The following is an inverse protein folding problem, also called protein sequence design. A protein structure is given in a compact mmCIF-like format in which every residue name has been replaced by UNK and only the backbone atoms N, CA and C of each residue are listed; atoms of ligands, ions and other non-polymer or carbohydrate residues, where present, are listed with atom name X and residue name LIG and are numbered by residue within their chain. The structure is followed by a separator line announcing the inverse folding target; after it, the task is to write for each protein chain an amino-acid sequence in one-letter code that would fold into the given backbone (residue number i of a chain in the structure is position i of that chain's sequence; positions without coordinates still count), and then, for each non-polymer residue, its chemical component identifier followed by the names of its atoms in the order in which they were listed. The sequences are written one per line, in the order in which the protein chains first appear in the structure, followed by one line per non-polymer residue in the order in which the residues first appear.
data_IF_400159179936
#
_entry.id   IF_400159179936
#
_cell.length_a   1.000
_cell.length_b   1.000
_cell.length_c   1.000
_cell.angle_alpha   90.00
_cell.angle_beta   90.00
_cell.angle_gamma   90.00
#
_symmetry.space_group_name_H-M   'P 1'
#
loop_
_entity.id
_entity.type
_entity.pdbx_description
1 polymer ?
#
# COMPACT_ATOMS: atom_id res chain seq x y z
N UNK A 1 19.57 12.21 5.84
CA UNK A 1 18.56 12.71 5.37
C UNK A 1 17.71 13.24 6.29
N UNK A 2 17.37 14.33 5.69
CA UNK A 2 16.21 15.23 6.79
C UNK A 2 14.90 14.41 6.28
N UNK A 3 13.81 14.63 7.49
CA UNK A 3 12.35 14.35 7.87
C UNK A 3 12.01 15.65 6.70
N UNK A 4 11.82 16.59 6.57
CA UNK A 4 11.81 17.28 5.53
C UNK A 4 11.68 16.72 4.10
N UNK A 5 12.90 16.36 3.94
CA UNK A 5 13.30 15.90 2.05
C UNK A 5 12.79 14.66 2.03
N UNK A 6 12.27 13.79 3.04
CA UNK A 6 11.64 12.42 2.68
C UNK A 6 10.13 12.90 2.62
N UNK A 7 9.13 13.92 2.90
CA UNK A 7 8.00 13.89 2.81
C UNK A 7 8.15 14.87 0.98
N UNK A 8 9.19 15.73 1.08
CA UNK A 8 9.23 16.78 -0.62
C UNK A 8 9.34 15.27 -1.45
N UNK A 9 9.79 14.18 -1.23
CA UNK A 9 10.25 13.02 -2.23
C UNK A 9 8.85 12.11 -2.30
N UNK A 10 8.45 11.77 -1.11
CA UNK A 10 7.14 11.35 -1.06
C UNK A 10 5.78 11.86 -1.49
N UNK A 11 5.68 13.32 -1.27
CA UNK A 11 4.65 14.12 -2.12
C UNK A 11 4.99 14.19 -3.64
N UNK A 12 6.21 14.10 -4.45
CA UNK A 12 6.37 14.36 -5.95
C UNK A 12 6.03 13.15 -5.96
N UNK A 13 6.47 12.05 -5.72
CA UNK A 13 6.50 10.65 -6.29
C UNK A 13 4.80 10.18 -6.04
N UNK A 14 4.13 10.78 -5.28
CA UNK A 14 2.57 10.57 -5.50
C UNK A 14 1.84 11.74 -6.39
N UNK A 15 2.47 12.71 -6.23
CA UNK A 15 1.82 13.61 -8.24
C UNK A 15 2.51 12.84 -9.03
N UNK A 16 3.43 12.22 -9.22
CA UNK A 16 3.61 11.52 -10.37
C UNK A 16 3.00 10.36 -10.63
N UNK A 17 2.11 9.94 -9.88
CA UNK A 17 0.88 8.83 -9.90
C UNK A 17 -0.32 9.41 -11.02
N UNK A 18 -0.29 10.72 -10.81
CA UNK A 18 -1.44 11.74 -11.20
C UNK A 18 -0.94 11.80 -13.06
N UNK A 19 0.14 11.70 -13.19
CA UNK A 19 0.73 12.03 -14.58
C UNK A 19 0.90 10.10 -15.40
N UNK A 20 0.61 9.45 -14.79
CA UNK A 20 0.67 7.91 -15.35
C UNK A 20 2.12 7.18 -14.47
N UNK A 21 3.06 7.72 -13.99
CA UNK A 21 3.92 7.17 -13.12
C UNK A 21 3.73 6.25 -11.65
N UNK A 22 3.69 4.96 -11.62
CA UNK A 22 3.78 4.25 -10.82
C UNK A 22 4.68 3.47 -9.87
N UNK A 23 5.52 4.52 -9.53
CA UNK A 23 6.88 4.14 -9.00
C UNK A 23 6.39 3.81 -7.48
N UNK A 24 6.77 2.40 -6.83
CA UNK A 24 7.02 1.47 -6.07
C UNK A 24 7.95 2.38 -5.23
N UNK A 25 7.75 2.83 -4.11
CA UNK A 25 8.66 3.27 -2.88
C UNK A 25 8.59 2.66 -2.04
N UNK A 26 9.91 2.21 -1.07
CA UNK A 26 10.19 1.70 -0.05
C UNK A 26 11.12 2.67 0.85
N UNK A 27 10.43 2.76 1.77
CA UNK A 27 11.31 3.75 3.29
C UNK A 27 11.47 2.73 4.33
N UNK A 28 12.66 2.96 4.52
CA UNK A 28 13.77 2.23 5.48
C UNK A 28 14.45 2.81 6.77
N UNK A 29 13.88 2.49 7.46
CA UNK A 29 14.39 3.12 8.65
C UNK A 29 14.60 2.34 10.00
N UNK A 30 15.05 2.99 10.94
CA UNK A 30 14.88 2.21 12.65
C UNK A 30 13.10 2.63 13.20
N UNK A 31 13.22 1.64 13.75
CA UNK A 31 11.33 1.45 14.41
C UNK A 31 11.44 2.54 15.10
N UNK A 32 10.09 3.00 15.09
CA UNK A 32 9.71 4.43 16.09
C UNK A 32 10.22 6.03 15.31
N UNK A 33 10.39 6.17 13.88
CA UNK A 33 11.80 7.49 13.81
C UNK A 33 10.16 7.97 13.20
N UNK A 34 8.79 7.53 12.93
CA UNK A 34 7.56 8.39 11.92
C UNK A 34 7.47 7.60 10.79
N UNK A 35 7.78 7.02 10.47
CA UNK A 35 7.56 6.10 8.57
C UNK A 35 5.90 6.41 8.33
N UNK A 36 5.26 5.65 9.38
CA UNK A 36 4.21 5.55 9.16
C UNK A 36 3.03 6.72 9.22
N UNK A 37 3.49 7.39 10.01
CA UNK A 37 2.71 8.91 10.11
C UNK A 37 3.07 9.84 9.06
N UNK A 38 4.52 9.98 8.34
CA UNK A 38 4.81 10.71 7.20
C UNK A 38 3.79 10.05 5.86
N UNK A 39 3.40 8.44 5.90
CA UNK A 39 2.36 8.45 4.89
C UNK A 39 1.14 8.73 5.21
N UNK A 40 0.68 8.94 6.46
CA UNK A 40 -0.69 8.86 6.76
C UNK A 40 -0.69 10.46 6.34
N UNK A 41 0.40 11.50 6.97
CA UNK A 41 0.35 12.48 6.63
C UNK A 41 0.12 13.23 5.23
N UNK A 42 0.72 12.53 4.30
CA UNK A 42 0.79 12.64 2.47
C UNK A 42 -0.41 12.65 2.19
N UNK A 43 -1.17 11.15 2.98
CA UNK A 43 -2.54 11.24 2.53
C UNK A 43 -3.78 11.87 2.68
N UNK A 44 -3.80 12.80 3.87
CA UNK A 44 -4.47 13.56 4.52
C UNK A 44 -4.26 15.02 4.01
N UNK A 45 -2.97 15.09 3.34
CA UNK A 45 -2.46 16.48 2.52
C UNK A 45 -3.36 16.04 1.66
N UNK A 46 -3.01 15.34 0.34
CA UNK A 46 -3.97 14.93 -0.61
C UNK A 46 -5.11 14.40 -0.48
N UNK A 47 -5.98 14.60 0.40
CA UNK A 47 -7.46 14.10 0.66
C UNK A 47 -8.04 12.64 0.09
N UNK A 48 -6.75 11.77 0.65
CA UNK A 48 -7.14 10.57 0.21
C UNK A 48 -6.81 9.36 0.83
N UNK A 49 -8.07 8.55 0.34
CA UNK A 49 -7.79 7.63 1.70
C UNK A 49 -6.10 6.25 1.79
N UNK A 50 -6.01 6.70 2.72
CA UNK A 50 -4.74 5.53 2.51
C UNK A 50 -5.69 3.74 3.49
N UNK A 51 -4.54 2.83 2.36
CA UNK A 51 -5.18 1.67 2.66
C UNK A 51 -3.78 0.95 3.72
N UNK A 52 -4.33 0.93 4.61
CA UNK A 52 -2.71 -0.10 5.36
C UNK A 52 -2.89 -1.10 5.52
N UNK A 53 -1.96 -2.36 5.09
CA UNK A 53 -1.62 -3.26 5.88
C UNK A 53 -0.85 -4.00 6.22
N UNK A 54 -0.58 -4.74 7.74
CA UNK A 54 0.54 -4.73 8.78
C UNK A 54 0.57 -6.39 8.24
N UNK A 55 1.70 -6.64 7.13
CA UNK A 55 2.33 -7.55 7.19
C UNK A 55 2.37 -8.59 8.25
N UNK A 56 3.47 -7.82 9.09
CA UNK A 56 3.59 -8.55 10.86
C UNK A 56 2.62 -9.10 11.61
N UNK A 57 1.35 -9.18 11.02
CA UNK A 57 0.28 -9.83 11.50
C UNK A 57 -0.42 -10.70 10.58
N UNK A 58 0.35 -10.86 9.47
CA UNK A 58 -0.29 -11.71 8.39
C UNK A 58 0.68 -12.83 8.38
N UNK A 59 0.13 -13.93 7.58
CA UNK A 59 0.69 -15.43 6.78
C UNK A 59 0.91 -14.86 5.47
N UNK A 60 2.08 -16.00 4.73
CA UNK A 60 1.36 -15.71 3.42
C UNK A 60 0.44 -16.29 2.61
N UNK A 61 -0.41 -16.76 3.52
CA UNK A 61 -1.97 -17.38 2.83
C UNK A 61 -3.05 -16.40 2.90
N UNK A 62 -2.53 -15.96 4.01
CA UNK A 62 -3.70 -14.27 3.86
C UNK A 62 -3.28 -13.45 2.85
N UNK A 63 -1.93 -12.77 1.52
CA UNK A 63 -1.81 -12.51 0.82
C UNK A 63 -2.22 -13.35 -0.19
N UNK A 64 -1.72 -14.89 -0.61
CA UNK A 64 -2.29 -15.21 -1.31
C UNK A 64 -3.72 -15.36 -1.54
N UNK A 65 -4.63 -15.67 -0.78
CA UNK A 65 -5.90 -15.90 -0.92
C UNK A 65 -6.14 -17.75 -0.71
N UNK A 66 -7.42 -18.13 -0.33
CA UNK A 66 -7.83 -19.53 -0.19
C UNK A 66 -7.93 -20.33 -1.68
N UNK A 67 -6.72 -21.10 -1.84
CA UNK A 67 -7.58 -22.31 -3.22
C UNK A 67 -8.76 -22.75 -3.01
N UNK A 68 -9.46 -22.51 -4.24
CA UNK A 68 -10.48 -23.76 -4.41
C UNK A 68 -10.28 -24.25 -5.50
N UNK A 69 -10.89 -25.49 -6.02
CA UNK A 69 -11.29 -26.57 -6.85
C UNK A 69 -12.01 -26.22 -7.49
N UNK A 70 -12.09 -26.12 -8.76
CA UNK A 70 -12.36 -25.59 -9.88
C UNK A 70 -12.22 -26.65 -11.33
N UNK A 71 -12.82 -27.47 -11.49
CA UNK A 71 -13.25 -29.10 -11.97
C UNK A 71 -12.03 -29.36 -11.97
N UNK A 72 -10.61 -29.31 -12.93
CA UNK A 72 -9.36 -29.94 -12.50
C UNK A 72 -8.28 -28.96 -12.52
N UNK A 73 -8.59 -28.00 -12.15
CA UNK A 73 -7.82 -26.84 -11.89
C UNK A 73 -7.73 -26.27 -10.37
N UNK A 74 -6.74 -25.44 -9.54
CA UNK A 74 -7.04 -24.61 -8.43
C UNK A 74 -7.34 -23.11 -8.61
N UNK A 75 -7.90 -22.56 -8.53
CA UNK A 75 -8.45 -21.10 -8.31
C UNK A 75 -7.63 -20.60 -7.28
N UNK A 76 -7.64 -19.24 -6.92
CA UNK A 76 -7.10 -18.33 -5.69
C UNK A 76 -7.99 -17.64 -5.44
N UNK A 77 -9.00 -17.55 -4.35
CA UNK A 77 -9.73 -16.36 -4.26
C UNK A 77 -8.86 -14.80 -3.83
N UNK A 78 -8.98 -13.97 -4.09
CA UNK A 78 -8.33 -13.10 -3.99
C UNK A 78 -8.62 -12.70 -2.35
N UNK A 79 -7.76 -12.13 -1.51
CA UNK A 79 -8.21 -11.87 -0.14
C UNK A 79 -8.98 -10.09 -0.13
N UNK A 80 -10.67 -9.97 0.80
CA UNK A 80 -11.12 -9.15 0.80
C UNK A 80 -10.30 -8.01 1.05
N UNK A 81 -9.32 -8.35 2.37
CA UNK A 81 -8.44 -7.32 2.63
C UNK A 81 -7.31 -6.64 1.34
N UNK A 82 -7.27 -7.16 0.37
CA UNK A 82 -6.22 -6.26 -0.54
C UNK A 82 -7.21 -5.05 -1.56
N UNK A 83 -6.44 -4.02 -1.67
CA UNK A 83 -7.03 -3.10 -2.42
C UNK A 83 -7.88 -3.59 -3.77
N UNK A 84 -8.78 -2.83 -4.13
CA UNK A 84 -9.73 -3.21 -4.72
C UNK A 84 -10.53 -1.96 -5.01
N UNK A 85 -10.39 -1.76 -6.83
CA UNK A 85 -11.14 -0.56 -7.01
C UNK A 85 -12.91 -0.18 -7.12
N UNK A 86 -13.36 -1.51 -7.11
CA UNK A 86 -14.91 -1.39 -7.00
C UNK A 86 -15.17 -0.95 -4.87
N UNK A 87 -14.50 -0.90 -4.47
CA UNK A 87 -14.74 -0.93 -2.92
C UNK A 87 -13.64 0.51 -2.66
N UNK A 88 -12.67 0.91 -3.25
CA UNK A 88 -11.86 1.85 -2.60
C UNK A 88 -11.54 2.87 -3.44
N UNK A 89 -11.92 2.76 -4.70
CA UNK A 89 -12.02 4.12 -5.88
C UNK A 89 -11.01 3.79 -6.49
N UNK A 90 -10.99 4.19 -7.81
CA UNK A 90 -9.70 4.59 -8.58
C UNK A 90 -8.46 5.08 -8.55
#
# INVERSE_FOLDING_TARGET
MRPEQVSKILTQEFESVIHGHHTPVMLWGAPGIGKSQIISQVAVEHNVPMIDIRLSQMEPSDLRGIPFKNGDLVDWSIPSLLPDAARHGE
#
